data_IF_961099729286
#
_entry.id   IF_961099729286
#
_cell.length_a   1.000
_cell.length_b   1.000
_cell.length_c   1.000
_cell.angle_alpha   90.00
_cell.angle_beta   90.00
_cell.angle_gamma   90.00
#
_symmetry.space_group_name_H-M   'P 1'
#
loop_
_entity.id
_entity.type
_entity.pdbx_description
1 polymer ?
#
# COMPACT_ATOMS: atom_id res chain seq x y z
N UNK A 1 3.21 -10.51 33.93
CA UNK A 1 2.44 -10.35 34.45
C UNK A 1 1.68 -11.53 32.95
N UNK A 2 1.71 -12.54 33.21
CA UNK A 2 1.15 -13.80 31.90
C UNK A 2 -0.42 -13.19 31.64
N UNK A 3 -0.47 -12.04 30.78
CA UNK A 3 -1.31 -11.55 30.08
C UNK A 3 -1.94 -12.88 29.01
N UNK A 4 -2.99 -13.35 29.53
CA UNK A 4 -4.33 -14.15 28.13
C UNK A 4 -4.95 -13.69 27.32
N UNK A 5 -4.99 -13.55 25.86
CA UNK A 5 -5.56 -13.36 25.11
C UNK A 5 -6.22 -14.83 24.39
N UNK A 6 -7.40 -13.78 23.79
CA UNK A 6 -7.69 -15.13 22.75
C UNK A 6 -7.14 -14.93 21.68
N UNK A 7 -6.90 -12.92 21.26
CA UNK A 7 -6.18 -12.62 19.76
C UNK A 7 -5.47 -12.53 20.39
N UNK A 8 -4.14 -12.23 19.29
CA UNK A 8 -3.04 -11.34 19.29
C UNK A 8 -2.76 -11.21 17.86
N UNK A 9 -3.00 -9.56 17.59
CA UNK A 9 -2.51 -9.01 16.23
C UNK A 9 -1.21 -8.63 16.05
N UNK A 10 -0.49 -8.76 15.49
CA UNK A 10 0.69 -8.09 15.36
C UNK A 10 0.96 -7.83 13.97
N UNK A 11 1.30 -6.10 14.14
CA UNK A 11 1.35 -4.98 13.53
C UNK A 11 0.23 -3.50 13.53
N UNK A 12 0.87 -2.47 13.68
CA UNK A 12 -0.31 -1.77 14.35
C UNK A 12 -0.59 -0.44 12.79
N UNK A 13 -0.55 -1.39 11.61
CA UNK A 13 -0.68 -0.35 10.19
C UNK A 13 -2.58 -0.67 10.12
N UNK A 14 -2.88 -0.12 9.05
CA UNK A 14 -4.37 0.51 8.67
C UNK A 14 -4.78 -1.31 8.80
N UNK A 15 -4.29 -2.65 8.04
CA UNK A 15 -4.97 -3.79 7.90
C UNK A 15 -5.04 -4.24 9.56
N UNK A 16 -4.18 -4.56 10.51
CA UNK A 16 -3.95 -5.00 11.75
C UNK A 16 -5.38 -4.08 12.45
N UNK A 17 -5.02 -2.77 12.27
CA UNK A 17 -6.16 -1.72 13.10
C UNK A 17 -7.55 -2.23 12.52
N UNK A 18 -8.02 -2.20 11.05
CA UNK A 18 -9.25 -2.84 10.76
C UNK A 18 -9.24 -4.03 11.22
N UNK A 19 -8.24 -5.09 10.81
CA UNK A 19 -9.26 -6.50 11.55
C UNK A 19 -9.03 -6.33 13.27
N UNK A 20 -8.65 -5.58 13.67
CA UNK A 20 -8.56 -5.53 15.25
C UNK A 20 -10.34 -5.27 15.41
N UNK A 21 -10.81 -4.16 15.09
CA UNK A 21 -11.68 -3.32 15.18
C UNK A 21 -13.05 -4.35 14.29
N UNK A 22 -12.70 -5.13 13.94
CA UNK A 22 -14.28 -5.87 13.58
C UNK A 22 -13.67 -6.90 13.84
N UNK A 23 -12.27 -7.63 14.42
CA UNK A 23 -13.03 -8.23 15.33
C UNK A 23 -13.40 -8.71 16.61
N UNK A 24 -13.11 -7.35 17.05
CA UNK A 24 -14.05 -7.11 18.33
C UNK A 24 -15.08 -6.83 18.60
N UNK A 25 -16.01 -6.58 17.40
CA UNK A 25 -16.92 -6.32 17.03
C UNK A 25 -17.77 -7.80 16.72
N UNK A 26 -17.39 -8.39 15.87
CA UNK A 26 -17.41 -9.67 16.04
C UNK A 26 -17.81 -10.84 17.03
N UNK A 27 -16.73 -10.75 17.81
CA UNK A 27 -16.27 -11.58 19.16
C UNK A 27 -16.08 -10.01 20.56
N UNK A 28 -17.34 -9.97 20.70
CA UNK A 28 -17.48 -9.06 21.99
C UNK A 28 -17.19 -9.54 23.71
N UNK A 29 -16.67 -10.14 23.71
CA UNK A 29 -16.24 -11.40 24.87
C UNK A 29 -15.21 -11.48 24.91
N UNK A 30 -14.62 -11.60 23.39
CA UNK A 30 -12.96 -12.01 23.68
C UNK A 30 -11.87 -11.02 23.90
N UNK A 31 -10.90 -11.57 24.69
CA UNK A 31 -9.77 -10.39 24.81
C UNK A 31 -9.11 -10.93 23.75
N UNK A 32 -8.48 -8.96 23.32
CA UNK A 32 -8.07 -8.98 22.27
C UNK A 32 -6.69 -8.05 21.84
N UNK A 33 -5.51 -8.37 21.65
CA UNK A 33 -3.91 -7.44 22.02
C UNK A 33 -3.42 -7.56 20.50
N UNK A 34 -3.50 -6.02 20.25
CA UNK A 34 -2.75 -5.71 18.89
C UNK A 34 -0.87 -4.95 19.39
N UNK A 35 -0.37 -5.50 18.50
CA UNK A 35 1.42 -5.70 19.18
C UNK A 35 1.91 -4.87 18.33
N UNK A 36 2.63 -3.89 18.34
CA UNK A 36 3.14 -2.53 17.21
C UNK A 36 4.69 -3.00 17.49
N UNK A 37 5.83 -2.89 17.05
CA UNK A 37 6.91 -2.87 17.54
C UNK A 37 7.10 -0.93 17.52
N UNK A 38 6.63 -0.23 17.07
CA UNK A 38 6.89 1.26 16.97
C UNK A 38 6.21 1.72 18.34
N UNK A 39 6.98 3.10 18.66
CA UNK A 39 6.27 3.90 19.70
C UNK A 39 5.12 4.32 19.56
N UNK A 40 4.86 4.32 18.36
CA UNK A 40 3.40 4.82 17.44
C UNK A 40 2.88 4.03 16.52
N UNK A 41 1.05 4.61 15.86
CA UNK A 41 0.47 3.75 15.10
C UNK A 41 1.53 4.57 13.83
N UNK A 42 1.03 3.82 12.48
CA UNK A 42 1.02 4.55 11.05
C UNK A 42 2.64 4.73 10.66
N UNK A 43 3.89 4.24 11.29
CA UNK A 43 5.32 4.44 11.30
C UNK A 43 5.36 3.99 9.81
N UNK A 44 4.67 3.17 8.90
CA UNK A 44 5.64 2.34 7.88
C UNK A 44 4.43 3.18 6.51
N UNK A 45 4.04 1.80 6.16
CA UNK A 45 3.04 1.68 4.86
C UNK A 45 2.11 2.66 4.39
N UNK A 46 1.33 2.52 6.10
CA UNK A 46 -0.24 3.28 6.50
C UNK A 46 0.35 4.77 6.13
N UNK A 47 1.37 5.03 7.02
CA UNK A 47 1.31 6.81 6.94
C UNK A 47 2.50 7.45 5.75
N UNK A 48 2.62 6.18 5.10
CA UNK A 48 3.74 6.63 4.20
C UNK A 48 3.30 6.29 2.42
N UNK A 49 1.87 6.56 2.37
CA UNK A 49 0.75 6.21 0.98
C UNK A 49 0.75 7.79 0.52
N UNK A 50 0.12 7.56 -0.78
CA UNK A 50 0.05 8.60 -1.41
C UNK A 50 -1.28 9.14 -1.07
N UNK A 51 -2.48 8.86 -0.02
CA UNK A 51 -3.67 8.97 0.24
C UNK A 51 -4.39 9.03 -0.61
N UNK A 52 -4.33 7.85 -1.90
CA UNK A 52 -5.49 7.92 -3.20
C UNK A 52 -6.56 6.61 -2.53
N UNK A 53 -8.00 6.97 -2.52
CA UNK A 53 -8.86 6.21 -2.49
C UNK A 53 -8.81 5.49 -3.96
N UNK A 54 -8.62 4.11 -4.24
CA UNK A 54 -9.01 3.57 -5.34
C UNK A 54 -9.89 3.09 -6.19
N UNK A 55 -10.33 3.07 -7.34
CA UNK A 55 -11.42 2.74 -7.68
C UNK A 55 -11.11 1.10 -8.46
N UNK A 56 -10.16 0.52 -8.70
CA UNK A 56 -10.28 -0.40 -8.86
C UNK A 56 -10.11 -0.68 -10.28
N UNK A 57 -9.46 0.53 -10.82
CA UNK A 57 -9.76 0.20 -13.06
C UNK A 57 -8.97 -0.54 -13.04
N UNK A 58 -7.26 -0.54 -12.53
CA UNK A 58 -5.96 -1.39 -12.95
C UNK A 58 -5.88 -2.86 -12.71
N UNK A 59 -7.13 -3.47 -11.93
CA UNK A 59 -7.02 -4.95 -11.42
C UNK A 59 -7.70 -5.75 -12.56
N UNK A 60 -6.99 -7.22 -12.73
CA UNK A 60 -7.50 -7.72 -13.53
C UNK A 60 -9.44 -8.25 -12.84
N UNK A 61 -10.43 -8.29 -14.00
CA UNK A 61 -11.45 -8.51 -13.31
C UNK A 61 -11.74 -9.91 -13.19
N UNK A 62 -12.61 -9.79 -11.49
CA UNK A 62 -12.86 -11.29 -10.99
C UNK A 62 -11.48 -11.52 -9.87
N UNK A 63 -10.24 -10.82 -10.04
CA UNK A 63 -9.15 -11.35 -8.79
C UNK A 63 -9.65 -10.54 -7.81
N UNK A 64 -8.72 -11.42 -6.47
CA UNK A 64 -9.32 -10.99 -5.37
C UNK A 64 -9.33 -9.60 -4.91
N UNK A 65 -8.00 -8.70 -5.58
CA UNK A 65 -7.63 -7.47 -5.71
C UNK A 65 -9.06 -6.50 -5.76
N UNK A 66 -9.71 -7.18 -7.66
CA UNK A 66 -10.73 -6.51 -7.68
C UNK A 66 -11.81 -6.44 -6.70
N UNK A 67 -11.97 -7.40 -6.71
CA UNK A 67 -13.53 -7.34 -5.66
C UNK A 67 -13.30 -6.74 -4.46
N UNK A 68 -12.13 -6.62 -4.09
CA UNK A 68 -11.77 -6.32 -2.73
C UNK A 68 -11.64 -4.79 -2.44
N UNK A 69 -10.96 -4.22 -3.92
CA UNK A 69 -11.53 -2.83 -4.05
C UNK A 69 -12.60 -1.87 -4.15
N UNK A 70 -13.43 -2.69 -4.74
CA UNK A 70 -14.56 -2.05 -4.96
C UNK A 70 -15.43 -2.31 -3.82
N UNK A 71 -15.79 -3.51 -3.20
CA UNK A 71 -16.36 -3.31 -1.67
C UNK A 71 -15.96 -2.81 -0.66
N UNK A 72 -14.03 -2.61 -0.60
CA UNK A 72 -13.50 -2.08 0.72
C UNK A 72 -13.83 -0.49 -0.04
N UNK A 73 -13.46 0.41 -0.47
CA UNK A 73 -13.97 1.63 -1.52
C UNK A 73 -15.30 1.69 -0.57
N UNK A 74 -16.36 1.11 -1.20
CA UNK A 74 -17.47 1.46 -0.36
C UNK A 74 -17.66 1.10 1.04
N UNK A 75 -17.37 0.25 1.52
CA UNK A 75 -17.16 0.44 2.97
C UNK A 75 -16.26 1.08 3.66
N UNK A 76 -14.92 1.93 3.43
CA UNK A 76 -14.30 2.73 3.57
C UNK A 76 -14.99 3.94 3.74
N UNK A 77 -15.66 4.65 2.80
CA UNK A 77 -16.25 5.76 2.64
C UNK A 77 -17.55 6.41 3.63
N UNK A 78 -18.24 4.56 3.80
CA UNK A 78 -19.15 4.96 4.88
C UNK A 78 -19.08 4.66 6.16
N UNK A 79 -17.58 4.13 6.17
CA UNK A 79 -16.56 4.30 7.54
C UNK A 79 -16.51 5.50 7.74
N UNK A 80 -15.65 6.33 6.94
CA UNK A 80 -15.32 7.57 7.19
C UNK A 80 -16.43 8.14 6.87
N UNK A 81 -17.95 8.58 6.63
CA UNK A 81 -19.13 9.19 6.83
C UNK A 81 -19.46 9.12 8.58
N UNK A 82 -19.68 7.95 8.46
CA UNK A 82 -20.44 7.46 10.23
C UNK A 82 -19.32 7.72 11.03
N UNK A 83 -18.17 8.04 11.05
CA UNK A 83 -17.05 8.59 11.87
C UNK A 83 -16.45 9.95 11.75
N UNK A 84 -17.01 10.31 11.22
CA UNK A 84 -16.50 11.82 10.57
C UNK A 84 -15.37 12.24 9.85
N UNK A 85 -14.47 11.32 9.32
CA UNK A 85 -13.43 11.43 8.78
C UNK A 85 -13.40 11.93 7.34
N UNK A 86 -12.44 13.13 7.25
CA UNK A 86 -12.49 13.95 6.05
C UNK A 86 -11.99 12.79 4.54
N UNK A 87 -12.61 13.07 4.00
CA UNK A 87 -12.09 12.64 2.44
C UNK A 87 -12.69 13.35 1.19
N UNK A 88 -12.36 13.41 0.20
CA UNK A 88 -13.13 14.13 -1.00
C UNK A 88 -12.59 12.71 -2.31
N UNK A 89 -14.18 13.04 -3.16
CA UNK A 89 -13.89 12.14 -4.32
C UNK A 89 -13.91 13.46 -5.33
N UNK A 90 -13.01 13.56 -5.01
CA UNK A 90 -11.64 14.39 -6.50
C UNK A 90 -12.23 13.81 -8.08
N UNK A 91 -11.79 12.63 -8.08
CA UNK A 91 -11.68 12.19 -9.58
C UNK A 91 -10.36 11.87 -10.01
N UNK A 92 -10.06 11.40 -10.96
CA UNK A 92 -8.85 11.01 -11.59
C UNK A 92 -8.73 11.20 -13.48
N UNK A 93 -7.59 11.32 -13.51
CA UNK A 93 -7.40 11.14 -15.08
C UNK A 93 -6.29 10.71 -15.46
N UNK A 94 -6.27 9.57 -16.39
CA UNK A 94 -5.51 8.52 -16.87
C UNK A 94 -4.91 9.04 -17.80
N UNK A 95 -4.05 9.41 -18.27
CA UNK A 95 -3.75 10.42 -19.87
C UNK A 95 -2.91 9.57 -20.33
N UNK A 96 -3.37 9.31 -21.69
CA UNK A 96 -2.47 8.86 -22.62
C UNK A 96 -1.57 10.04 -23.70
N UNK A 97 -0.66 10.05 -23.81
CA UNK A 97 0.79 10.95 -24.20
C UNK A 97 0.98 11.09 -25.91
N UNK A 98 0.59 10.13 -25.89
CA UNK A 98 0.50 9.55 -27.82
C UNK A 98 -0.28 8.55 -28.21
N UNK A 99 -0.02 8.41 -29.47
CA UNK A 99 -0.89 7.36 -29.80
C UNK A 99 -0.73 6.49 -29.55
N UNK A 100 0.26 5.62 -29.34
CA UNK A 100 0.94 4.01 -29.31
C UNK A 100 0.26 4.00 -27.45
N UNK A 101 -0.04 5.02 -26.40
CA UNK A 101 -0.74 4.84 -25.49
C UNK A 101 -2.03 4.38 -25.65
N UNK A 102 -3.08 5.45 -26.18
CA UNK A 102 -4.31 5.18 -26.68
C UNK A 102 -4.94 3.96 -26.74
N UNK A 103 -4.18 3.05 -27.43
CA UNK A 103 -4.41 1.26 -27.34
C UNK A 103 -4.35 0.84 -26.31
N UNK A 104 -3.78 1.40 -25.31
CA UNK A 104 -3.50 0.74 -24.16
C UNK A 104 -4.38 1.25 -23.02
N UNK A 105 -4.87 2.53 -23.53
CA UNK A 105 -5.86 3.33 -22.32
C UNK A 105 -7.45 2.78 -23.01
N UNK A 106 -7.41 2.13 -23.62
CA UNK A 106 -8.90 1.94 -24.21
C UNK A 106 -8.99 0.17 -23.82
N UNK A 107 -7.91 -0.68 -23.87
CA UNK A 107 -7.87 -1.78 -23.39
C UNK A 107 -8.16 -1.69 -21.35
N UNK A 108 -7.64 -0.79 -20.38
CA UNK A 108 -7.60 -0.14 -19.31
C UNK A 108 -9.01 0.41 -19.11
N UNK A 109 -9.75 1.43 -19.87
CA UNK A 109 -11.11 1.33 -19.84
C UNK A 109 -12.24 0.76 -19.84
N UNK A 110 -12.19 -0.37 -20.80
CA UNK A 110 -12.87 -1.68 -21.07
C UNK A 110 -12.41 -2.58 -19.64
N UNK A 111 -11.29 -2.60 -19.39
CA UNK A 111 -10.92 -3.27 -17.91
C UNK A 111 -12.22 -2.68 -16.82
N UNK A 112 -11.48 -1.15 -16.57
CA UNK A 112 -12.40 -0.78 -15.42
C UNK A 112 -14.02 -0.63 -15.48
N UNK A 113 -14.68 -0.42 -16.72
CA UNK A 113 -16.47 -1.12 -16.84
C UNK A 113 -16.45 -2.46 -16.32
N UNK A 114 -15.51 -3.52 -16.92
CA UNK A 114 -15.87 -4.54 -16.46
C UNK A 114 -15.77 -4.91 -14.76
N UNK A 115 -14.81 -4.00 -14.57
CA UNK A 115 -15.07 -4.09 -12.71
C UNK A 115 -15.72 -3.29 -12.11
N UNK A 116 -17.30 -2.57 -12.80
CA UNK A 116 -17.84 -2.16 -12.21
C UNK A 116 -17.44 -0.24 -12.10
N UNK A 117 -16.27 0.31 -12.47
CA UNK A 117 -16.03 1.52 -12.27
C UNK A 117 -16.51 2.47 -13.36
N UNK A 118 -17.25 3.33 -12.58
CA UNK A 118 -17.58 4.82 -12.99
C UNK A 118 -16.64 5.55 -13.43
N UNK A 119 -16.19 5.27 -14.53
CA UNK A 119 -15.30 5.74 -15.69
C UNK A 119 -15.88 6.25 -17.08
N UNK A 120 -15.35 7.35 -17.87
CA UNK A 120 -15.37 7.62 -19.25
C UNK A 120 -13.92 7.98 -19.77
N UNK A 121 -14.08 7.26 -21.04
CA UNK A 121 -12.90 7.94 -22.49
C UNK A 121 -13.16 9.63 -22.62
N UNK A 122 -12.26 10.23 -21.95
CA UNK A 122 -12.66 12.02 -22.81
C UNK A 122 -11.54 12.21 -24.18
N UNK A 123 -12.17 13.26 -24.77
CA UNK A 123 -10.99 14.12 -25.61
C UNK A 123 -10.61 14.82 -24.76
N UNK A 124 -9.07 15.52 -25.74
CA UNK A 124 -8.21 15.97 -24.88
C UNK A 124 -8.80 17.47 -24.85
N UNK A 125 -9.60 18.26 -25.63
CA UNK A 125 -10.81 19.56 -24.80
C UNK A 125 -11.21 19.30 -23.63
N UNK A 126 -11.84 17.85 -23.36
CA UNK A 126 -12.74 17.27 -22.28
C UNK A 126 -11.22 17.55 -20.97
N UNK A 127 -10.41 16.77 -21.18
CA UNK A 127 -9.22 16.40 -20.08
C UNK A 127 -8.76 17.65 -20.11
N UNK A 128 -8.38 19.12 -20.57
CA UNK A 128 -7.68 20.67 -20.27
C UNK A 128 -8.80 21.03 -19.47
N UNK A 129 -10.35 20.82 -19.61
CA UNK A 129 -11.28 21.62 -18.82
C UNK A 129 -11.18 20.89 -17.37
N UNK A 130 -10.83 19.16 -17.34
CA UNK A 130 -10.43 18.98 -15.76
C UNK A 130 -9.44 19.61 -15.32
N UNK A 131 -8.12 19.24 -16.06
CA UNK A 131 -6.74 19.57 -15.73
C UNK A 131 -6.27 20.51 -17.03
N UNK A 132 -6.38 21.42 -17.04
CA UNK A 132 -5.59 22.72 -17.76
C UNK A 132 -4.51 22.23 -17.94
N UNK A 133 -3.70 21.66 -17.21
CA UNK A 133 -2.01 21.95 -17.53
C UNK A 133 -1.63 20.49 -17.76
N UNK A 134 -2.93 19.47 -17.80
CA UNK A 134 -2.34 18.18 -18.65
C UNK A 134 -2.01 18.06 -20.04
N UNK A 135 -0.84 17.35 -20.17
CA UNK A 135 -1.13 16.81 -21.53
C UNK A 135 -1.14 15.52 -21.75
N UNK A 136 -2.27 15.58 -23.07
CA UNK A 136 -2.82 14.28 -23.26
C UNK A 136 -3.21 14.24 -24.84
N UNK A 137 -3.72 13.23 -25.61
CA UNK A 137 -4.08 12.99 -26.83
C UNK A 137 -5.35 12.69 -26.33
N UNK A 138 -5.25 11.62 -25.66
CA UNK A 138 -6.76 11.34 -24.97
C UNK A 138 -6.90 10.77 -23.24
N UNK A 139 -7.80 10.59 -22.45
CA UNK A 139 -7.94 10.35 -21.79
C UNK A 139 -9.09 9.47 -20.84
N UNK A 140 -8.78 8.81 -19.68
CA UNK A 140 -9.93 8.40 -18.75
C UNK A 140 -10.09 9.10 -17.88
N UNK A 141 -11.39 9.43 -17.49
CA UNK A 141 -11.96 10.19 -16.64
C UNK A 141 -12.76 9.14 -15.10
N UNK A 142 -11.70 8.77 -14.71
CA UNK A 142 -12.66 8.15 -13.04
C UNK A 142 -13.26 8.87 -12.37
N UNK A 143 -14.18 9.15 -12.41
CA UNK A 143 -14.99 10.13 -11.44
C UNK A 143 -15.26 10.00 -9.98
N UNK A 144 -15.18 8.40 -9.36
CA UNK A 144 -15.37 7.82 -8.21
C UNK A 144 -13.63 7.43 -7.58
N UNK A 145 -12.78 8.19 -7.80
CA UNK A 145 -11.36 8.22 -7.28
C UNK A 145 -11.56 9.08 -6.25
N UNK A 146 -10.70 9.11 -5.12
CA UNK A 146 -10.57 10.54 -4.23
C UNK A 146 -9.45 10.45 -3.92
N UNK A 147 -9.25 11.14 -2.16
CA UNK A 147 -8.39 11.37 -0.97
C UNK A 147 -8.91 11.56 -0.15
N UNK A 148 -7.80 10.82 0.97
CA UNK A 148 -8.09 10.62 2.18
C UNK A 148 -6.33 10.48 2.64
N UNK A 149 -6.51 10.67 4.23
CA UNK A 149 -5.36 10.75 5.22
C UNK A 149 -5.49 9.17 5.98
N UNK A 150 -5.12 8.28 5.31
CA UNK A 150 -5.03 7.01 5.71
C UNK A 150 -4.87 7.13 7.24
N UNK A 151 -3.57 7.65 7.56
CA UNK A 151 -3.51 8.06 9.32
C UNK A 151 -4.35 8.31 10.32
N UNK A 152 -5.57 8.88 9.88
CA UNK A 152 -6.66 9.38 10.36
C UNK A 152 -7.68 8.56 10.26
N UNK A 153 -8.05 7.35 9.55
CA UNK A 153 -8.40 6.00 9.62
C UNK A 153 -8.35 5.21 10.45
N UNK A 154 -6.97 5.24 10.34
CA UNK A 154 -6.03 4.03 11.32
C UNK A 154 -6.05 4.85 12.76
N UNK A 155 -5.76 5.86 13.22
CA UNK A 155 -6.60 6.54 14.45
C UNK A 155 -7.82 6.04 14.82
N UNK A 156 -8.33 6.37 13.65
CA UNK A 156 -10.14 5.83 14.52
C UNK A 156 -10.49 4.69 14.54
N UNK A 157 -9.68 3.94 13.59
CA UNK A 157 -9.83 2.48 14.21
C UNK A 157 -8.99 1.69 15.37
N UNK A 158 -8.14 2.62 15.62
CA UNK A 158 -7.12 2.42 17.06
C UNK A 158 -8.31 2.59 18.03
N UNK A 159 -8.49 3.88 17.98
CA UNK A 159 -9.65 4.37 19.17
C UNK A 159 -10.88 3.55 19.33
N UNK A 160 -11.63 3.31 18.21
CA UNK A 160 -12.83 2.02 18.81
C UNK A 160 -12.12 0.99 18.79
N UNK A 161 -11.46 0.34 18.79
CA UNK A 161 -10.47 -0.99 19.22
C UNK A 161 -10.58 -1.11 20.73
N UNK A 162 -9.88 0.40 20.99
CA UNK A 162 -9.56 0.91 22.91
C UNK A 162 -11.35 1.12 23.15
N UNK A 163 -12.07 1.24 22.80
CA UNK A 163 -13.63 1.32 22.90
C UNK A 163 -14.22 0.25 23.07
N UNK A 164 -14.04 -0.72 22.25
CA UNK A 164 -14.39 -1.77 22.57
C UNK A 164 -13.37 -3.07 23.71
N UNK A 165 -12.78 -2.69 24.37
CA UNK A 165 -11.73 -3.06 25.30
C UNK A 165 -10.63 -3.71 24.82
N UNK A 166 -9.96 -3.02 23.42
CA UNK A 166 -8.81 -3.78 22.83
C UNK A 166 -7.81 -2.94 23.56
N UNK A 167 -6.64 -4.25 23.88
CA UNK A 167 -5.33 -4.08 24.24
C UNK A 167 -4.32 -3.62 23.05
N UNK A 168 -3.54 -2.37 23.39
CA UNK A 168 -3.09 -2.12 22.26
C UNK A 168 -1.07 -2.04 23.17
N UNK A 169 -0.41 -3.09 22.61
CA UNK A 169 0.72 -2.76 23.52
C UNK A 169 2.46 -2.33 21.90
N UNK A 170 2.60 -1.17 22.37
CA UNK A 170 3.56 -0.44 21.82
C UNK A 170 5.04 -1.11 21.61
N UNK A 171 6.61 -0.72 21.22
CA UNK A 171 7.33 -0.82 21.11
C UNK A 171 7.60 -2.54 21.96
N UNK A 172 6.66 -3.39 21.09
CA UNK A 172 6.91 -4.59 21.56
C UNK A 172 7.43 -5.98 19.70
N UNK A 173 8.76 -5.60 19.83
CA UNK A 173 8.73 -6.21 18.55
C UNK A 173 9.06 -7.97 18.58
N UNK A 174 8.31 -8.58 17.88
CA UNK A 174 8.07 -9.83 17.78
C UNK A 174 9.26 -10.85 17.35
N UNK A 175 9.95 -11.48 18.61
CA UNK A 175 11.31 -12.27 17.83
C UNK A 175 10.89 -13.36 18.14
N UNK A 176 9.36 -14.25 18.75
CA UNK A 176 9.59 -15.61 18.84
C UNK A 176 7.69 -15.85 18.24
N UNK A 177 7.44 -16.95 17.79
CA UNK A 177 6.25 -17.50 18.22
C UNK A 177 5.91 -19.24 18.08
N UNK A 178 5.85 -19.35 19.70
CA UNK A 178 6.26 -20.99 19.48
C UNK A 178 4.62 -21.71 20.07
N UNK A 179 3.67 -22.47 19.76
CA UNK A 179 2.92 -23.54 20.18
C UNK A 179 3.64 -23.79 21.43
N UNK A 180 2.51 -23.55 22.21
CA UNK A 180 2.59 -24.39 23.50
C UNK A 180 1.77 -25.51 24.12
N UNK A 181 1.54 -25.71 25.14
CA UNK A 181 0.34 -26.69 25.74
C UNK A 181 -0.78 -26.21 25.47
N UNK A 182 -2.24 -27.13 25.64
CA UNK A 182 -3.18 -26.92 25.50
C UNK A 182 -4.02 -25.62 24.37
N UNK A 183 -3.24 -26.20 23.23
CA UNK A 183 -3.33 -25.68 21.89
C UNK A 183 -2.71 -23.44 22.41
N UNK A 184 -2.31 -23.20 23.15
CA UNK A 184 -2.22 -21.95 23.43
C UNK A 184 -0.88 -21.57 22.66
N UNK A 185 -0.40 -20.44 22.22
CA UNK A 185 1.14 -20.10 21.72
C UNK A 185 1.44 -18.43 22.30
N UNK A 186 3.22 -18.81 22.55
CA UNK A 186 3.67 -17.91 22.97
C UNK A 186 4.21 -17.00 22.00
N UNK A 187 3.66 -15.84 22.20
CA UNK A 187 4.55 -14.60 21.57
C UNK A 187 5.31 -13.56 22.43
N UNK A 188 6.45 -13.90 21.73
CA UNK A 188 8.03 -13.45 22.62
C UNK A 188 8.64 -11.86 22.17
N UNK A 189 8.89 -11.23 22.91
CA UNK A 189 9.98 -10.03 22.39
C UNK A 189 10.99 -10.24 24.02
N UNK A 190 11.97 -9.14 23.86
CA UNK A 190 12.64 -8.60 24.25
C UNK A 190 12.57 -8.72 26.17
N UNK A 191 12.72 -9.67 26.89
CA UNK A 191 11.89 -9.80 28.29
C UNK A 191 10.60 -9.80 28.54
N UNK A 192 9.91 -9.60 27.24
CA UNK A 192 8.18 -9.95 27.64
C UNK A 192 7.54 -10.75 26.59
N UNK A 193 6.78 -11.16 27.10
CA UNK A 193 5.67 -12.73 26.40
C UNK A 193 4.05 -12.40 26.57
N UNK A 194 3.26 -12.67 25.86
CA UNK A 194 2.24 -12.70 25.85
C UNK A 194 1.86 -14.22 25.78
N UNK A 195 0.52 -14.82 25.66
CA UNK A 195 -0.15 -16.09 25.21
C UNK A 195 -1.70 -16.07 24.85
N UNK A 196 -1.47 -16.33 23.64
CA UNK A 196 -2.54 -16.50 23.06
C UNK A 196 -3.44 -17.60 22.69
N UNK A 197 -4.68 -17.68 22.06
CA UNK A 197 -5.15 -19.05 21.12
C UNK A 197 -4.92 -18.99 19.82
N UNK A 198 -4.96 -17.61 19.10
CA UNK A 198 -4.58 -17.45 17.77
C UNK A 198 -4.32 -16.09 17.59
N UNK A 199 -2.86 -16.39 16.57
CA UNK A 199 -2.19 -15.14 16.18
C UNK A 199 -2.81 -14.49 14.70
N UNK A 200 -2.27 -13.26 14.69
CA UNK A 200 -2.58 -12.83 13.01
C UNK A 200 -1.87 -12.04 13.02
N UNK A 201 -0.86 -12.87 11.69
CA UNK A 201 0.28 -11.69 11.19
C UNK A 201 -0.38 -10.76 10.18
N UNK A 202 -0.21 -9.57 10.39
CA UNK A 202 -0.70 -8.48 10.03
C UNK A 202 0.81 -7.15 9.44
N UNK A 203 1.73 -7.74 9.80
CA UNK A 203 3.41 -7.26 9.99
C UNK A 203 3.20 -6.46 8.94
N UNK A 204 2.99 -6.06 7.85
CA UNK A 204 3.47 -5.53 6.53
C UNK A 204 4.39 -6.08 5.67
N UNK A 205 5.36 -4.99 5.80
CA UNK A 205 7.03 -5.62 5.50
C UNK A 205 7.56 -6.47 5.79
N UNK A 206 7.04 -6.60 7.22
CA UNK A 206 7.65 -7.88 7.99
C UNK A 206 6.76 -9.32 7.98
N UNK A 207 5.79 -9.18 7.57
CA UNK A 207 5.28 -10.01 7.21
C UNK A 207 5.61 -11.84 7.12
N UNK A 208 7.01 -11.77 5.85
CA UNK A 208 7.28 -12.85 5.91
C UNK A 208 8.47 -13.45 7.04
N UNK A 209 8.75 -12.56 7.68
CA UNK A 209 9.65 -12.58 9.14
C UNK A 209 8.93 -13.49 9.99
N UNK A 210 8.08 -12.53 10.24
CA UNK A 210 6.64 -13.15 11.45
C UNK A 210 6.00 -14.52 10.55
N UNK A 211 5.72 -14.42 9.97
CA UNK A 211 5.49 -15.85 9.52
C UNK A 211 6.42 -17.00 9.34
N UNK A 212 8.23 -16.94 9.14
CA UNK A 212 9.18 -17.86 9.60
C UNK A 212 8.82 -18.60 10.85
N UNK A 213 9.08 -17.00 11.81
CA UNK A 213 8.70 -17.41 13.47
C UNK A 213 8.10 -18.26 13.55
N UNK A 214 6.43 -18.90 13.27
CA UNK A 214 5.59 -19.35 12.98
C UNK A 214 5.74 -21.00 12.30
N UNK A 215 6.64 -20.97 11.71
CA UNK A 215 7.04 -22.01 10.54
C UNK A 215 6.16 -22.14 9.37
N UNK A 216 6.01 -20.77 9.24
CA UNK A 216 4.83 -20.56 7.65
C UNK A 216 5.52 -20.71 6.60
N UNK A 217 5.33 -20.66 5.16
CA UNK A 217 5.61 -20.98 4.06
C UNK A 217 6.51 -19.85 3.46
N UNK A 218 8.04 -20.99 2.94
CA UNK A 218 9.02 -19.86 2.49
C UNK A 218 9.35 -19.82 1.36
N UNK A 219 8.15 -19.65 0.34
CA UNK A 219 8.14 -20.07 -1.39
C UNK A 219 8.16 -18.67 -1.97
N UNK A 220 8.15 -17.38 -0.98
CA UNK A 220 8.21 -15.96 -1.34
C UNK A 220 8.95 -15.24 -0.99
N UNK A 221 8.84 -14.05 -0.48
CA UNK A 221 10.09 -13.24 0.22
C UNK A 221 9.52 -11.55 0.36
N UNK A 222 9.14 -11.15 0.83
CA UNK A 222 9.08 -9.47 0.71
C UNK A 222 10.60 -8.69 0.44
N UNK A 223 10.39 -8.39 -0.73
CA UNK A 223 11.27 -7.23 -1.33
C UNK A 223 11.06 -5.90 -0.90
N UNK A 224 11.53 -5.19 -0.29
CA UNK A 224 11.23 -3.67 -0.16
C UNK A 224 11.67 -2.81 -1.74
N UNK A 225 10.50 -2.28 -1.98
CA UNK A 225 10.85 -1.66 -3.37
C UNK A 225 10.33 0.57 -2.36
N UNK A 226 11.28 1.46 -2.25
CA UNK A 226 11.35 2.64 -2.27
C UNK A 226 10.41 3.41 -2.99
N UNK A 227 9.47 4.07 -3.00
CA UNK A 227 9.05 5.15 -3.84
C UNK A 227 9.32 6.62 -3.70
N UNK A 228 10.07 7.18 -4.07
CA UNK A 228 10.48 8.43 -3.54
C UNK A 228 9.56 9.34 -4.47
N UNK A 229 9.40 10.63 -3.77
CA UNK A 229 8.37 11.33 -3.81
C UNK A 229 8.88 13.02 -3.86
N UNK A 230 8.37 13.74 -4.21
CA UNK A 230 8.21 15.01 -4.77
C UNK A 230 7.25 15.87 -4.52
N UNK A 231 7.43 17.10 -3.80
CA UNK A 231 6.20 17.74 -3.47
C UNK A 231 5.98 19.28 -4.23
N UNK A 232 5.27 19.76 -5.11
CA UNK A 232 5.02 21.15 -5.38
C UNK A 232 5.20 22.21 -4.55
N UNK A 233 5.97 22.97 -4.82
CA UNK A 233 6.02 24.16 -4.07
C UNK A 233 4.46 25.07 -3.85
N UNK A 234 4.27 25.66 -3.39
CA UNK A 234 2.92 26.49 -2.84
C UNK A 234 2.43 27.20 -4.24
N UNK A 235 3.35 27.70 -5.13
CA UNK A 235 3.25 28.79 -6.22
C UNK A 235 2.67 27.76 -7.77
N UNK A 236 3.35 26.46 -7.09
CA UNK A 236 3.59 25.40 -8.26
C UNK A 236 1.81 24.71 -8.07
N UNK A 237 1.17 24.44 -7.62
CA UNK A 237 0.04 23.26 -6.93
C UNK A 237 -0.91 23.43 -7.52
N UNK A 238 -0.80 24.65 -8.41
CA UNK A 238 -2.03 25.25 -9.47
C UNK A 238 -2.07 24.03 -10.91
N UNK A 239 -0.62 23.45 -11.13
CA UNK A 239 -0.50 22.56 -11.89
C UNK A 239 -1.24 21.10 -11.92
N UNK A 240 -2.00 21.00 -11.18
CA UNK A 240 -2.29 19.66 -10.59
C UNK A 240 -3.96 19.96 -9.95
N UNK A 241 -4.93 19.85 -10.35
CA UNK A 241 -5.97 19.87 -9.41
C UNK A 241 -6.83 18.77 -8.77
N UNK A 242 -6.57 17.44 -9.34
CA UNK A 242 -6.56 16.42 -8.89
C UNK A 242 -5.41 15.65 -8.77
N UNK A 243 -6.19 14.49 -9.39
CA UNK A 243 -4.81 13.67 -9.63
C UNK A 243 -4.93 13.00 -11.45
N UNK A 244 -3.53 13.20 -11.63
CA UNK A 244 -3.39 12.89 -12.94
C UNK A 244 -2.11 11.78 -13.46
N UNK A 245 -2.51 10.47 -13.59
CA UNK A 245 -1.76 8.88 -14.15
C UNK A 245 -1.26 9.40 -15.52
N UNK A 246 -0.30 8.23 -15.85
CA UNK A 246 0.12 8.53 -17.08
C UNK A 246 -1.18 6.81 -17.44
N UNK A 247 -1.21 6.32 -18.33
CA UNK A 247 -1.13 5.13 -19.09
C UNK A 247 -0.52 4.22 -18.60
N UNK A 248 -0.81 3.16 -18.19
CA UNK A 248 -0.02 2.02 -17.64
C UNK A 248 1.12 1.60 -18.97
N UNK A 249 2.30 1.17 -18.36
CA UNK A 249 3.06 0.02 -19.72
C UNK A 249 2.72 -1.16 -18.66
N UNK A 250 2.22 -2.50 -19.70
CA UNK A 250 2.70 -3.54 -18.76
C UNK A 250 3.97 -4.29 -19.10
N UNK A 251 4.72 -3.73 -19.46
CA UNK A 251 6.09 -4.33 -19.79
C UNK A 251 6.55 -3.77 -17.95
N UNK A 252 6.41 -3.06 -17.60
CA UNK A 252 6.86 -2.00 -15.88
C UNK A 252 5.93 -3.07 -14.83
N UNK A 253 6.27 -3.18 -13.92
CA UNK A 253 5.64 -3.78 -12.81
C UNK A 253 5.17 -3.01 -11.52
N UNK A 254 5.50 -1.45 -11.81
CA UNK A 254 5.00 -0.58 -11.12
C UNK A 254 4.64 0.68 -12.52
N UNK A 255 3.82 1.33 -12.04
CA UNK A 255 3.13 2.81 -12.13
C UNK A 255 4.33 3.49 -12.88
N UNK A 256 4.14 4.26 -13.66
CA UNK A 256 5.16 5.50 -14.09
C UNK A 256 4.56 6.63 -12.15
N UNK A 257 6.02 7.95 -12.76
CA UNK A 257 5.61 8.83 -11.85
C UNK A 257 4.04 9.45 -12.20
N UNK A 258 3.05 10.40 -11.06
CA UNK A 258 2.32 10.58 -11.51
C UNK A 258 2.12 11.99 -10.45
N UNK A 259 1.31 12.56 -10.51
CA UNK A 259 1.06 14.01 -9.38
C UNK A 259 -0.51 13.28 -9.04
N UNK A 260 -0.24 13.70 -7.71
CA UNK A 260 -1.79 13.45 -6.63
C UNK A 260 -1.49 14.60 -5.72
N UNK A 261 -2.98 15.07 -5.73
CA UNK A 261 -3.20 16.06 -4.58
C UNK A 261 -3.80 15.34 -3.13
N UNK A 262 -3.34 16.16 -2.20
CA UNK A 262 -3.81 15.73 -0.71
C UNK A 262 -4.97 17.13 -0.33
N UNK A 263 -5.27 16.19 0.81
CA UNK A 263 -6.66 17.34 1.58
C UNK A 263 -6.11 18.32 1.92
N UNK A 264 -4.68 18.87 2.06
CA UNK A 264 -4.46 20.10 2.51
C UNK A 264 -3.99 20.76 1.25
N UNK A 265 -4.48 20.38 0.15
CA UNK A 265 -3.69 21.17 -0.98
C UNK A 265 -2.67 20.96 -1.85
N UNK A 266 -1.92 20.08 -0.77
CA UNK A 266 -0.47 20.02 -1.32
C UNK A 266 -0.30 19.31 -2.93
N UNK A 267 0.27 19.12 -3.33
CA UNK A 267 0.41 18.36 -4.55
C UNK A 267 2.42 17.43 -4.44
N UNK A 268 1.56 15.91 -4.51
CA UNK A 268 2.66 15.04 -4.32
C UNK A 268 3.22 14.97 -6.01
N UNK A 269 4.47 14.77 -6.48
CA UNK A 269 5.03 13.66 -7.55
C UNK A 269 5.74 12.56 -7.57
N UNK A 270 5.23 11.67 -7.79
CA UNK A 270 5.93 10.35 -8.16
C UNK A 270 4.85 9.43 -7.90
N UNK A 271 4.95 7.97 -7.23
CA UNK A 271 6.77 7.72 -6.70
C UNK A 271 7.22 7.07 -8.38
N UNK A 272 8.75 6.74 -8.46
CA UNK A 272 9.61 5.92 -8.50
C UNK A 272 9.43 4.86 -7.89
N UNK A 273 10.34 3.36 -8.58
CA UNK A 273 10.56 2.71 -7.53
C UNK A 273 11.81 1.97 -8.36
N UNK A 274 12.60 2.42 -6.79
CA UNK A 274 14.12 1.35 -6.56
C UNK A 274 13.96 0.39 -5.59
N UNK A 275 15.14 -0.50 -5.51
CA UNK A 275 14.93 -1.12 -4.30
C UNK A 275 15.22 -0.50 -3.89
N UNK A 276 14.60 -1.00 -2.29
CA UNK A 276 15.45 -0.25 -0.86
C UNK A 276 16.54 -1.18 -0.61
N UNK A 277 17.94 -0.67 0.35
CA UNK A 277 18.80 -1.30 1.13
C UNK A 277 18.02 -1.44 2.49
N UNK A 278 17.28 -1.73 2.60
CA UNK A 278 16.39 -2.50 3.72
C UNK A 278 15.13 -2.29 4.14
N UNK A 279 14.30 -2.59 5.16
CA UNK A 279 12.70 -2.55 5.40
C UNK A 279 12.79 -1.21 5.71
N UNK A 280 13.47 -0.31 6.10
CA UNK A 280 13.33 0.47 6.79
C UNK A 280 13.92 1.75 6.31
N UNK A 281 15.21 1.44 5.12
CA UNK A 281 15.80 2.62 4.75
C UNK A 281 15.16 3.47 3.65
N UNK A 282 14.17 4.65 4.47
CA UNK A 282 13.64 5.45 3.87
C UNK A 282 14.17 6.38 3.19
N UNK A 283 15.66 6.74 4.10
CA UNK A 283 16.77 7.68 3.40
C UNK A 283 17.87 7.41 2.01
N UNK A 284 18.09 7.81 1.67
CA UNK A 284 19.11 7.78 0.38
C UNK A 284 20.43 7.11 0.97
N UNK A 285 20.54 7.52 1.85
CA UNK A 285 21.80 6.81 2.76
C UNK A 285 21.87 5.76 3.88
N UNK A 286 20.60 5.21 4.11
CA UNK A 286 19.90 3.87 5.11
C UNK A 286 20.28 2.76 4.00
N UNK A 287 21.03 1.98 5.51
CA UNK A 287 21.19 0.49 4.76
C UNK A 287 21.27 -0.16 5.98
N UNK A 288 20.68 -0.75 5.59
CA UNK A 288 20.95 -3.06 6.35
C UNK A 288 21.25 -3.82 5.33
N UNK A 289 22.85 -3.68 6.14
CA UNK A 289 23.10 -4.83 5.73
C UNK A 289 22.58 -6.34 5.59
N UNK A 290 22.41 -7.17 6.57
CA UNK A 290 21.41 -8.15 6.58
C UNK A 290 20.43 -7.95 5.96
N UNK A 291 19.39 -7.12 5.76
CA UNK A 291 18.33 -7.13 5.10
C UNK A 291 19.00 -7.17 3.61
N UNK A 292 19.76 -6.61 3.22
CA UNK A 292 20.42 -5.72 1.72
C UNK A 292 20.71 -7.33 1.51
N UNK A 293 21.31 -7.92 1.87
CA UNK A 293 22.48 -9.34 1.48
C UNK A 293 20.84 -10.42 1.56
N UNK A 294 19.75 -10.34 2.73
CA UNK A 294 18.91 -11.35 2.45
C UNK A 294 17.88 -11.46 1.37
N UNK A 295 18.09 -10.00 0.76
CA UNK A 295 17.13 -9.64 -0.46
C UNK A 295 17.65 -10.24 -1.64
N UNK A 296 18.70 -9.54 -2.01
CA UNK A 296 19.95 -9.89 -3.49
C UNK A 296 20.09 -11.02 -3.87
N UNK A 297 20.32 -12.38 -2.28
CA UNK A 297 20.77 -13.42 -2.26
C UNK A 297 19.47 -14.58 -2.84
N UNK A 298 17.63 -13.71 -2.69
CA UNK A 298 17.13 -14.57 -2.65
C UNK A 298 16.72 -14.90 -4.39
N UNK A 299 16.75 -16.92 -4.77
CA UNK A 299 16.65 -16.95 -5.95
C UNK A 299 15.63 -16.12 -7.03
N UNK A 300 14.33 -15.60 -6.49
CA UNK A 300 13.58 -14.77 -7.04
C UNK A 300 14.00 -13.86 -7.50
N UNK A 301 14.75 -12.97 -6.71
CA UNK A 301 15.32 -11.76 -6.49
C UNK A 301 16.42 -11.56 -8.49
N UNK A 302 17.02 -12.58 -7.45
CA UNK A 302 18.30 -12.71 -8.67
C UNK A 302 17.28 -13.20 -10.37
N UNK A 303 16.89 -13.87 -9.75
CA UNK A 303 15.62 -14.11 -11.64
C UNK A 303 15.01 -13.01 -12.38
N UNK A 304 14.12 -12.08 -11.16
CA UNK A 304 13.78 -10.87 -11.61
C UNK A 304 14.64 -9.69 -12.25
N UNK A 305 15.72 -9.58 -11.01
CA UNK A 305 16.92 -8.63 -11.55
C UNK A 305 17.87 -9.17 -13.05
N UNK A 306 18.06 -9.62 -13.12
CA UNK A 306 18.41 -10.59 -14.77
C UNK A 306 17.90 -10.01 -15.62
N UNK A 307 16.10 -10.40 -15.51
CA UNK A 307 15.24 -10.01 -16.80
C UNK A 307 14.99 -8.45 -17.05
N UNK A 308 15.31 -7.50 -15.77
CA UNK A 308 14.88 -6.29 -15.51
C UNK A 308 15.92 -5.51 -15.03
N UNK A 309 17.10 -5.69 -15.64
CA UNK A 309 18.57 -5.08 -14.90
C UNK A 309 18.59 -3.64 -15.27
N UNK A 310 17.84 -3.52 -16.10
CA UNK A 310 17.86 -2.00 -17.09
C UNK A 310 16.89 -1.29 -16.81
N UNK A 311 16.21 -1.54 -16.64
CA UNK A 311 14.82 -0.87 -16.18
C UNK A 311 15.30 -0.23 -14.55
N UNK A 312 15.67 -1.02 -13.84
CA UNK A 312 16.47 -0.95 -12.45
C UNK A 312 17.03 0.52 -12.55
N UNK A 313 18.63 0.14 -13.74
CA UNK A 313 19.40 1.07 -13.69
C UNK A 313 18.82 2.87 -13.82
N UNK A 314 17.74 2.56 -15.41
CA UNK A 314 16.91 3.81 -14.97
C UNK A 314 16.03 4.34 -14.05
N UNK A 315 15.49 3.54 -13.09
CA UNK A 315 14.62 3.68 -12.17
C UNK A 315 15.88 4.46 -11.08
N UNK A 316 17.18 3.82 -10.50
CA UNK A 316 18.41 4.03 -9.90
C UNK A 316 18.93 5.52 -10.86
N UNK A 317 18.64 6.02 -11.95
CA UNK A 317 19.47 7.00 -12.30
C UNK A 317 18.61 8.09 -12.01
N UNK A 318 16.70 7.93 -11.97
CA UNK A 318 16.26 8.53 -11.98
C UNK A 318 15.78 9.47 -10.19
N UNK A 319 16.50 8.07 -9.32
CA UNK A 319 16.57 8.57 -8.00
C UNK A 319 17.39 9.53 -7.57
N UNK A 320 18.55 9.32 -8.45
CA UNK A 320 19.69 10.40 -8.06
C UNK A 320 19.34 11.51 -8.49
N UNK A 321 19.12 11.23 -10.33
CA UNK A 321 18.61 12.93 -10.73
C UNK A 321 17.59 13.27 -10.73
N UNK A 322 16.94 14.48 -10.29
CA UNK A 322 16.10 15.08 -10.67
C UNK A 322 15.43 15.81 -11.72
N UNK A 323 16.72 16.61 -12.40
CA UNK A 323 16.70 16.41 -14.04
C UNK A 323 15.62 15.20 -15.02
N UNK A 324 16.28 14.06 -14.09
CA UNK A 324 15.72 13.08 -15.56
C UNK A 324 14.35 12.59 -14.35
N UNK A 325 13.76 12.66 -13.54
CA UNK A 325 12.42 12.54 -12.73
C UNK A 325 11.59 13.97 -13.03
N UNK A 326 12.18 15.10 -13.06
CA UNK A 326 11.35 16.12 -13.64
C UNK A 326 10.96 16.06 -15.37
N UNK A 327 11.77 15.18 -16.46
CA UNK A 327 11.89 14.76 -17.69
C UNK A 327 10.03 14.12 -17.58
N UNK A 328 10.23 12.63 -16.91
CA UNK A 328 9.50 12.33 -16.77
C UNK A 328 8.06 12.67 -16.02
N UNK A 329 8.22 13.56 -15.52
CA UNK A 329 6.95 14.71 -15.18
C UNK A 329 6.00 15.10 -15.89
N UNK A 330 7.21 16.08 -16.71
CA UNK A 330 6.89 16.59 -18.16
C UNK A 330 5.69 16.00 -18.90
N UNK A 331 6.06 14.64 -18.90
CA UNK A 331 5.09 14.15 -19.88
C UNK A 331 3.54 14.30 -19.81
N UNK A 332 3.40 14.49 -18.66
CA UNK A 332 1.86 14.81 -17.91
C UNK A 332 1.81 16.12 -17.94
N UNK A 333 2.48 17.20 -17.21
CA UNK A 333 2.42 18.47 -17.33
C UNK A 333 3.62 18.95 -17.68
N UNK A 334 4.10 19.70 -18.60
CA UNK A 334 4.70 20.19 -19.57
C UNK A 334 5.92 21.19 -18.98
N UNK A 335 4.82 21.73 -18.48
CA UNK A 335 5.11 23.05 -17.34
C UNK A 335 6.07 23.30 -16.56
N UNK A 336 6.02 21.86 -15.77
CA UNK A 336 6.23 21.88 -14.19
C UNK A 336 8.28 21.84 -14.74
N UNK A 337 9.15 22.39 -14.01
CA UNK A 337 10.59 22.38 -13.93
C UNK A 337 11.09 22.32 -12.56
N UNK A 338 12.31 22.11 -12.44
CA UNK A 338 13.27 21.76 -11.21
C UNK A 338 13.12 22.24 -10.25
N UNK A 339 12.33 24.15 -10.59
CA UNK A 339 12.49 24.86 -9.34
C UNK A 339 11.05 24.50 -8.98
N UNK A 340 10.21 23.75 -9.48
CA UNK A 340 8.65 24.32 -8.97
C UNK A 340 8.90 22.33 -7.58
N UNK A 341 9.97 21.54 -7.40
CA UNK A 341 9.51 20.57 -7.02
C UNK A 341 10.56 20.80 -5.79
N UNK A 342 10.37 20.40 -4.43
CA UNK A 342 11.29 19.76 -3.40
C UNK A 342 10.92 18.37 -2.67
N UNK A 343 11.82 18.05 -2.53
CA UNK A 343 12.35 16.38 -2.03
C UNK A 343 10.69 16.50 -0.82
N UNK A 344 10.41 14.98 -0.61
CA UNK A 344 9.12 14.69 0.38
C UNK A 344 9.86 13.22 0.77
N UNK A 345 8.98 13.04 1.91
CA UNK A 345 9.50 11.56 2.32
C UNK A 345 9.06 10.08 1.62
N UNK A 346 9.70 9.54 1.33
CA UNK A 346 9.68 8.11 0.70
C UNK A 346 8.88 7.38 1.39
N UNK A 347 8.29 6.13 0.64
CA UNK A 347 7.39 5.42 1.35
C UNK A 347 8.26 4.06 1.01
N UNK A 348 8.38 2.93 1.53
CA UNK A 348 8.70 1.52 1.26
C UNK A 348 7.07 0.75 1.02
N UNK A 349 7.07 -0.10 -0.52
CA UNK A 349 6.11 -0.97 -0.39
C UNK A 349 6.91 -2.04 -0.40
N UNK A 350 6.22 -3.01 0.32
CA UNK A 350 6.37 -4.82 0.59
C UNK A 350 5.83 -5.48 -0.56
N UNK A 351 6.63 -5.91 -1.19
CA UNK A 351 6.19 -6.51 -2.30
C UNK A 351 6.71 -8.24 -2.45
N UNK A 352 5.85 -8.97 -2.78
CA UNK A 352 6.21 -9.81 -2.30
C UNK A 352 6.52 -11.06 -3.31
N UNK A 353 7.48 -11.57 -3.66
CA UNK A 353 8.11 -12.27 -4.43
C UNK A 353 8.68 -13.82 -4.71
N UNK A 354 8.26 -14.32 -5.56
CA UNK A 354 8.20 -16.19 -5.64
C UNK A 354 9.32 -16.60 -6.24
N UNK A 355 9.68 -17.45 -5.65
CA UNK A 355 11.26 -18.52 -6.33
C UNK A 355 11.06 -18.31 -7.65
N UNK A 356 10.21 -17.81 -8.53
CA UNK A 356 10.57 -18.08 -10.06
C UNK A 356 10.76 -16.72 -10.82
N UNK A 357 11.05 -15.46 -9.44
CA UNK A 357 11.08 -14.48 -10.09
C UNK A 357 9.92 -13.69 -10.08
N UNK A 358 8.76 -13.84 -10.31
CA UNK A 358 7.26 -13.21 -10.52
C UNK A 358 7.00 -12.33 -9.23
N UNK A 359 6.35 -10.98 -9.60
CA UNK A 359 5.80 -10.48 -8.22
C UNK A 359 4.39 -11.13 -8.34
N UNK A 360 4.12 -11.48 -7.41
CA UNK A 360 2.74 -11.74 -6.23
C UNK A 360 1.99 -10.32 -6.22
N UNK A 361 0.73 -10.44 -7.32
CA UNK A 361 -0.02 -9.14 -7.21
C UNK A 361 -1.19 -9.27 -6.82
N UNK A 362 -1.06 -10.43 -6.36
CA UNK A 362 -3.10 -10.38 -5.43
C UNK A 362 -2.58 -10.51 -3.93
N UNK A 363 -4.01 -10.45 -2.96
CA UNK A 363 -3.73 -10.87 -1.55
C UNK A 363 -3.52 -12.38 -1.47
N UNK A 364 -2.37 -12.63 -0.53
CA UNK A 364 -2.14 -13.69 0.03
C UNK A 364 -2.58 -13.91 1.40
N UNK A 365 -3.38 -14.59 1.98
CA UNK A 365 -3.70 -15.00 3.32
C UNK A 365 -3.78 -16.21 3.59
N UNK A 366 -3.18 -17.07 4.38
CA UNK A 366 -3.03 -18.27 4.56
C UNK A 366 -3.26 -18.55 6.13
N UNK A 367 -3.80 -19.56 6.62
CA UNK A 367 -3.99 -19.78 7.88
C UNK A 367 -3.74 -21.09 8.22
N UNK A 368 -3.82 -21.56 9.71
CA UNK A 368 -3.50 -22.68 10.21
C UNK A 368 -4.02 -23.23 11.68
N UNK A 369 -4.08 -23.68 12.49
CA UNK A 369 -4.74 -24.05 13.96
C UNK A 369 -4.20 -22.51 14.47
N UNK A 370 -3.44 -22.03 15.00
CA UNK A 370 -3.54 -21.11 15.77
C UNK A 370 -2.67 -19.70 14.77
N UNK A 371 -2.23 -19.97 13.81
CA UNK A 371 -2.05 -18.52 13.09
C UNK A 371 -3.16 -18.34 11.77
N UNK A 372 -3.31 -17.10 11.40
CA UNK A 372 -3.37 -16.01 10.29
C UNK A 372 -2.57 -15.79 9.73
N UNK A 373 -2.11 -16.01 8.71
CA UNK A 373 -0.91 -14.92 7.88
C UNK A 373 -0.97 -13.90 6.49
N UNK A 374 -1.11 -12.63 6.82
CA UNK A 374 -0.86 -12.01 6.03
C UNK A 374 0.16 -11.66 5.28
N UNK A 375 0.35 -12.49 4.27
CA UNK A 375 1.72 -12.47 3.52
C UNK A 375 1.97 -11.34 2.89
N UNK A 376 1.10 -10.85 1.59
CA UNK A 376 0.88 -10.14 0.73
C UNK A 376 -0.35 -9.06 0.78
N UNK A 377 -0.29 -7.89 0.99
CA UNK A 377 -1.44 -6.85 1.12
C UNK A 377 -0.96 -5.66 0.07
N UNK A 378 -0.96 -5.93 -1.23
CA UNK A 378 -0.40 -4.51 -1.82
C UNK A 378 -1.27 -3.67 -2.15
N UNK A 379 -1.04 -2.70 -2.79
CA UNK A 379 -2.07 -1.28 -3.16
C UNK A 379 -3.17 -2.12 -4.02
N UNK A 380 -4.59 -2.21 -3.41
CA UNK A 380 -4.90 -0.91 -3.15
C UNK A 380 -5.17 -1.57 -1.46
N UNK A 381 -4.55 -2.09 -0.52
CA UNK A 381 -4.75 -2.62 0.74
C UNK A 381 -5.20 -1.55 1.76
N UNK A 382 -4.95 -0.01 1.62
CA UNK A 382 -5.54 0.91 2.49
C UNK A 382 -7.15 0.49 2.08
N UNK A 383 -7.44 1.50 0.82
CA UNK A 383 -8.53 1.27 0.11
C UNK A 383 -9.47 -0.33 0.52
N UNK A 384 -9.31 -0.80 0.85
CA UNK A 384 -9.43 -2.56 0.59
C UNK A 384 -9.67 -3.02 2.19
N UNK A 385 -8.83 -2.04 3.60
CA UNK A 385 -8.40 -2.77 4.62
C UNK A 385 -9.60 -3.19 5.24
N UNK A 386 -10.72 -2.87 5.13
CA UNK A 386 -12.26 -3.24 5.77
C UNK A 386 -12.31 -5.01 5.15
N UNK A 387 -11.99 -4.71 4.11
CA UNK A 387 -12.42 -6.36 3.01
C UNK A 387 -11.61 -6.99 3.46
N UNK A 388 -10.49 -6.58 3.25
CA UNK A 388 -9.10 -7.36 3.72
C UNK A 388 -9.27 -8.23 5.34
N UNK A 389 -10.08 -7.16 6.35
CA UNK A 389 -10.35 -7.94 7.50
C UNK A 389 -11.23 -8.67 7.45
N UNK A 390 -12.19 -8.50 7.13
CA UNK A 390 -13.42 -9.34 6.89
C UNK A 390 -13.01 -10.79 6.37
N UNK A 391 -11.95 -10.82 5.15
CA UNK A 391 -11.51 -12.36 4.66
C UNK A 391 -10.32 -12.92 5.59
N UNK A 392 -9.38 -11.91 6.73
CA UNK A 392 -8.81 -12.34 7.63
C UNK A 392 -9.88 -13.54 9.06
N UNK A 393 -10.88 -12.24 8.93
CA UNK A 393 -11.92 -13.00 10.29
C UNK A 393 -12.61 -14.19 9.79
N UNK A 394 -13.03 -14.38 8.26
CA UNK A 394 -13.21 -15.66 7.77
C UNK A 394 -12.29 -17.02 8.39
N UNK A 395 -10.87 -16.92 8.39
CA UNK A 395 -10.00 -17.93 8.07
C UNK A 395 -9.54 -18.44 9.58
N UNK A 396 -10.60 -17.56 11.06
CA UNK A 396 -10.40 -17.70 12.19
C UNK A 396 -11.47 -18.70 12.65
#
# INVERSE_FOLDING_TARGET
>A
MKDEFDYCIIGGGIVGFSTAYLLSQKFPKSKIILLEKESNICKHQTGRNSGVIHSGIYYKPGSQKALNCRSGKKSLEKFCLDNDINFEICGKVIVATNHQETLRLQALYERGVSNGVECELISKSRLLEIEPHANGVEAIHVKECGIINYTDVCQKFSDLFRQLNGSIYFNFLVKKIKKIKNNKVLVSSDGNHIICNKVINCAGLYSDDIARLSGGKKNFKIIPFKGEYFKLKKTSQHLCKNLIYPTPNPQFPFLGVHFTRGLDGSVECGPNAVLAFGKEAYGKLDFNLAETFSSITFPGFLKMASKHWRMGLEEMYRSYNKKAFVKALKRLVPEISSRDITPFPSGIRAQALDLSGNLIDDFVIDSSDYIVNVYNAPSPAATSCLSIAKTIISKI
#
